data_IF_708775248250
#
_entry.id   IF_708775248250
#
_cell.length_a   1.000
_cell.length_b   1.000
_cell.length_c   1.000
_cell.angle_alpha   90.00
_cell.angle_beta   90.00
_cell.angle_gamma   90.00
#
_symmetry.space_group_name_H-M   'P 1'
#
loop_
_entity.id
_entity.type
_entity.pdbx_description
1 polymer ?
#
# COMPACT_ATOMS: atom_id res chain seq x y z
N UNK A 1 2.90 9.76 -40.92
CA UNK A 1 2.37 8.94 -40.04
C UNK A 1 1.96 9.44 -38.31
N UNK A 2 0.92 9.86 -38.26
CA UNK A 2 0.51 10.19 -36.88
C UNK A 2 -0.22 9.48 -36.05
N UNK A 3 0.19 8.42 -35.10
CA UNK A 3 -0.81 7.89 -33.98
C UNK A 3 -1.26 8.60 -33.04
N UNK A 4 -2.12 9.23 -33.00
CA UNK A 4 -2.75 9.70 -31.74
C UNK A 4 -3.17 8.84 -31.03
N UNK A 5 -3.03 9.02 -29.82
CA UNK A 5 -3.37 7.61 -28.19
C UNK A 5 -4.51 7.87 -28.30
N UNK A 6 -5.28 7.00 -28.34
CA UNK A 6 -6.75 7.23 -27.62
C UNK A 6 -6.73 6.69 -26.38
N UNK A 7 -7.18 7.91 -25.13
CA UNK A 7 -6.95 7.59 -24.18
C UNK A 7 -8.75 7.09 -23.08
N UNK A 8 -8.46 6.09 -23.47
CA UNK A 8 -9.72 5.43 -22.21
C UNK A 8 -9.78 5.80 -20.92
N UNK A 9 -10.61 6.55 -20.51
CA UNK A 9 -10.83 6.76 -19.05
C UNK A 9 -12.17 5.81 -18.55
N UNK A 10 -10.66 5.21 -17.53
CA UNK A 10 -12.16 3.61 -17.01
C UNK A 10 -12.12 4.53 -15.15
N UNK A 11 -13.59 4.93 -15.32
CA UNK A 11 -13.94 5.00 -14.31
C UNK A 11 -14.02 4.25 -13.03
N UNK A 12 -13.13 3.80 -11.73
CA UNK A 12 -13.37 3.43 -10.47
C UNK A 12 -13.72 4.16 -9.57
N UNK A 13 -15.37 3.93 -9.41
CA UNK A 13 -15.97 4.47 -7.99
C UNK A 13 -15.32 2.87 -6.77
N UNK A 14 -14.36 3.11 -6.20
CA UNK A 14 -13.85 2.51 -5.19
C UNK A 14 -14.76 3.22 -3.98
N UNK A 15 -15.61 2.35 -3.50
CA UNK A 15 -16.47 2.10 -2.28
C UNK A 15 -15.74 2.42 -1.22
N UNK A 16 -15.87 3.95 -0.04
CA UNK A 16 -14.92 4.05 0.98
C UNK A 16 -15.97 2.37 1.57
N UNK A 17 -15.34 1.36 1.68
CA UNK A 17 -15.55 0.40 2.96
C UNK A 17 -15.23 0.82 3.97
N UNK A 18 -16.12 0.49 5.39
CA UNK A 18 -15.86 0.99 6.54
C UNK A 18 -14.44 -0.28 7.10
N UNK A 19 -13.23 -0.08 7.00
CA UNK A 19 -12.10 -0.46 7.55
C UNK A 19 -12.50 -0.77 9.22
N UNK A 20 -13.11 -0.70 9.85
CA UNK A 20 -13.32 -0.77 11.02
C UNK A 20 -12.79 -2.47 12.05
N UNK A 21 -11.42 -2.23 12.70
CA UNK A 21 -11.07 -2.79 13.52
C UNK A 21 -11.84 -4.63 13.41
N UNK A 22 -10.64 -5.34 12.19
CA UNK A 22 -11.03 -6.70 11.73
C UNK A 22 -9.82 -7.55 12.66
N UNK A 23 -9.93 -8.46 13.94
CA UNK A 23 -9.44 -8.69 14.26
C UNK A 23 -8.68 -10.46 13.75
N UNK A 24 -8.84 -10.05 12.25
CA UNK A 24 -8.52 -11.59 11.41
C UNK A 24 -6.74 -10.99 10.81
N UNK A 25 -6.29 -12.46 11.13
CA UNK A 25 -4.60 -12.43 10.11
C UNK A 25 -4.96 -11.91 9.19
N UNK A 26 -4.14 -10.84 8.37
CA UNK A 26 -4.06 -10.13 7.08
C UNK A 26 -2.32 -10.54 6.53
N UNK A 27 -2.42 -9.89 5.31
CA UNK A 27 -1.20 -10.07 4.64
C UNK A 27 -0.82 -8.57 4.34
N UNK A 28 0.46 -8.18 4.56
CA UNK A 28 0.97 -6.79 3.44
C UNK A 28 1.92 -7.49 2.12
N UNK A 29 1.31 -6.57 1.78
CA UNK A 29 2.24 -6.79 0.45
C UNK A 29 3.00 -5.47 -0.30
N UNK A 30 4.10 -5.49 -0.37
CA UNK A 30 4.97 -4.40 -0.75
C UNK A 30 5.46 -4.20 -2.11
N UNK A 31 4.99 -3.38 -2.90
CA UNK A 31 5.84 -3.62 -4.32
C UNK A 31 6.50 -2.35 -4.56
N UNK A 32 6.97 -1.82 -5.04
CA UNK A 32 8.08 -0.70 -5.62
C UNK A 32 6.83 -0.39 -7.29
N UNK A 33 6.86 1.12 -6.98
CA UNK A 33 6.45 1.82 -8.26
C UNK A 33 7.30 2.68 -8.14
N UNK A 34 7.41 3.15 -9.81
CA UNK A 34 8.24 3.72 -10.16
C UNK A 34 7.55 5.35 -10.42
N UNK A 35 6.33 5.88 -10.07
CA UNK A 35 5.43 6.82 -10.11
C UNK A 35 4.16 7.28 -8.72
N UNK A 36 4.10 7.73 -8.28
CA UNK A 36 3.07 7.78 -7.01
C UNK A 36 1.61 8.21 -7.97
N UNK A 37 0.53 7.63 -8.03
CA UNK A 37 -0.61 8.19 -9.01
C UNK A 37 -1.05 9.42 -8.52
N UNK A 38 -1.31 10.11 -9.37
CA UNK A 38 -1.99 11.53 -9.12
C UNK A 38 -2.79 11.79 -8.02
N UNK A 39 -2.79 12.24 -6.96
CA UNK A 39 -3.86 12.16 -6.12
C UNK A 39 -3.37 12.08 -4.83
N UNK A 40 -3.01 10.73 -4.87
CA UNK A 40 -2.36 10.01 -4.06
C UNK A 40 -1.23 10.69 -3.07
N UNK A 41 -1.18 10.65 -1.59
CA UNK A 41 -0.21 11.01 -0.60
C UNK A 41 0.57 9.50 -0.18
N UNK A 42 1.84 10.12 -0.37
CA UNK A 42 3.00 8.86 0.29
C UNK A 42 3.42 9.07 1.52
N UNK A 43 3.13 8.05 2.40
CA UNK A 43 3.59 8.57 3.99
C UNK A 43 5.12 8.30 3.89
N UNK A 44 6.07 9.06 4.50
CA UNK A 44 7.34 8.67 5.20
C UNK A 44 7.60 7.87 5.79
N UNK A 45 8.58 6.94 5.54
CA UNK A 45 8.43 5.53 6.25
C UNK A 45 9.02 5.88 7.79
N UNK A 46 9.18 6.95 7.99
CA UNK A 46 9.74 7.77 9.35
C UNK A 46 8.46 8.16 10.26
N UNK A 47 7.49 8.13 9.53
CA UNK A 47 5.94 8.54 10.11
C UNK A 47 5.29 7.16 10.43
N UNK A 48 5.81 6.09 10.08
CA UNK A 48 5.57 4.96 10.56
C UNK A 48 5.22 4.78 11.71
N UNK A 49 4.60 3.47 12.61
CA UNK A 49 4.84 3.30 13.89
C UNK A 49 5.86 2.39 14.13
N UNK A 50 7.01 1.73 15.02
CA UNK A 50 7.74 0.90 14.84
C UNK A 50 7.23 -0.21 14.58
N UNK A 51 6.43 -0.75 14.91
CA UNK A 51 5.73 -2.16 14.36
C UNK A 51 5.25 -2.56 12.82
N UNK A 52 4.55 -1.28 12.08
CA UNK A 52 4.77 -1.23 10.95
C UNK A 52 6.17 -0.96 10.50
N UNK A 53 7.06 -0.36 10.50
CA UNK A 53 8.16 -0.22 9.84
C UNK A 53 8.93 -1.82 10.06
N UNK A 54 8.61 -2.19 10.57
CA UNK A 54 9.47 -3.56 10.93
C UNK A 54 8.58 -4.59 10.05
N UNK A 55 7.33 -4.48 9.53
CA UNK A 55 6.45 -5.22 8.76
C UNK A 55 6.70 -4.71 7.67
N UNK A 56 6.51 -3.37 7.48
CA UNK A 56 7.10 -2.92 5.74
C UNK A 56 8.36 -3.76 5.49
N UNK A 57 9.77 -3.32 6.18
CA UNK A 57 11.11 -3.81 6.60
C UNK A 57 10.80 -4.98 5.92
N UNK A 58 10.30 -6.01 6.66
CA UNK A 58 10.19 -7.41 6.83
C UNK A 58 9.24 -8.35 5.16
N UNK A 59 8.36 -7.47 4.37
CA UNK A 59 7.63 -7.86 3.66
C UNK A 59 8.79 -7.14 2.47
N UNK A 60 9.32 -6.17 2.21
CA UNK A 60 10.40 -5.81 1.52
C UNK A 60 11.49 -7.42 1.19
N UNK A 61 12.35 -7.72 2.36
CA UNK A 61 12.68 -9.26 2.54
C UNK A 61 12.15 -10.31 1.88
N UNK A 62 11.16 -10.35 2.15
CA UNK A 62 9.78 -11.73 2.07
C UNK A 62 9.24 -11.74 0.61
N UNK A 63 10.17 -11.59 -0.49
CA UNK A 63 9.62 -11.22 -1.79
C UNK A 63 8.16 -10.74 -2.06
N UNK A 64 7.68 -9.49 -1.11
CA UNK A 64 7.18 -8.51 -1.11
C UNK A 64 5.84 -8.35 -0.27
N UNK A 65 5.90 -9.61 0.32
CA UNK A 65 4.64 -9.75 1.49
C UNK A 65 5.01 -10.87 2.78
N UNK A 66 3.85 -10.07 4.17
CA UNK A 66 4.50 -10.62 5.00
C UNK A 66 2.95 -10.87 5.97
N UNK A 67 2.99 -11.87 6.95
CA UNK A 67 1.56 -12.14 7.63
C UNK A 67 1.37 -10.50 8.60
N UNK A 68 0.14 -10.33 8.70
CA UNK A 68 0.21 -9.33 9.69
C UNK A 68 -0.41 -9.87 11.16
N UNK A 69 0.62 -9.96 11.98
CA UNK A 69 0.06 -10.31 13.32
C UNK A 69 -1.09 -9.79 13.55
N UNK A 70 -1.61 -10.28 14.67
CA UNK A 70 -2.92 -9.56 15.28
C UNK A 70 -2.56 -8.43 16.65
N UNK A 71 -2.83 -7.83 16.02
CA UNK A 71 -2.54 -6.12 17.08
C UNK A 71 -2.38 -5.12 16.17
N UNK A 72 -1.20 -5.35 15.13
CA UNK A 72 -0.85 -4.71 14.13
C UNK A 72 -1.79 -3.37 13.57
N UNK A 73 -1.70 -2.41 13.85
CA UNK A 73 -2.59 -1.49 13.23
C UNK A 73 -2.32 -0.80 11.85
N UNK A 74 -3.50 -1.21 11.78
CA UNK A 74 -3.32 -1.11 9.92
C UNK A 74 -3.83 0.11 9.11
N UNK A 75 -3.95 1.28 10.20
CA UNK A 75 -4.69 2.39 9.83
C UNK A 75 -3.40 3.75 8.72
N UNK A 76 -2.47 3.00 8.56
CA UNK A 76 -1.70 3.72 7.56
C UNK A 76 -1.77 3.24 5.86
N UNK A 77 -2.46 1.51 6.32
CA UNK A 77 -2.06 0.59 4.98
C UNK A 77 -3.29 0.37 4.43
N UNK A 78 -3.95 1.78 4.70
CA UNK A 78 -5.30 2.14 3.74
C UNK A 78 -4.76 1.66 2.23
N UNK A 79 -5.61 0.56 1.73
CA UNK A 79 -5.57 0.49 0.55
C UNK A 79 -5.78 1.09 -0.71
N UNK A 80 -4.91 1.70 -1.78
CA UNK A 80 -3.58 1.13 -1.50
C UNK A 80 -3.38 2.22 -0.99
N UNK A 81 -2.24 1.66 0.01
CA UNK A 81 -1.32 3.11 1.17
C UNK A 81 -0.11 3.07 0.24
N UNK A 82 0.58 4.29 0.08
CA UNK A 82 2.22 4.25 -0.11
C UNK A 82 2.72 4.89 0.51
N UNK A 83 4.11 4.31 0.91
CA UNK A 83 4.87 4.48 1.83
C UNK A 83 6.19 5.14 0.93
N UNK A 84 6.94 6.50 0.91
CA UNK A 84 8.55 6.57 0.71
C UNK A 84 9.35 5.45 1.59
N UNK A 85 10.43 5.20 1.13
CA UNK A 85 11.38 4.58 1.96
C UNK A 85 12.73 4.70 1.00
N UNK A 86 13.43 5.16 1.80
CA UNK A 86 15.15 4.93 0.52
C UNK A 86 15.39 6.05 -0.43
N UNK A 87 14.58 6.93 -1.20
CA UNK A 87 14.33 7.67 -2.09
C UNK A 87 12.95 7.14 -3.30
N UNK A 88 12.84 5.89 -2.71
CA UNK A 88 11.88 5.24 -3.52
C UNK A 88 10.33 5.22 -3.31
N UNK A 89 9.05 4.35 -3.91
CA UNK A 89 7.79 4.85 -3.64
C UNK A 89 7.33 3.38 -3.58
N UNK A 90 6.83 3.09 -2.58
CA UNK A 90 6.54 1.75 -2.82
C UNK A 90 4.85 1.20 -2.22
N UNK A 91 3.81 0.70 -3.04
CA UNK A 91 2.50 0.62 -2.74
C UNK A 91 2.31 -0.83 -1.81
N UNK A 92 1.51 -0.02 -0.77
CA UNK A 92 0.95 -1.20 0.24
C UNK A 92 -0.06 -1.35 0.36
N UNK A 93 -0.38 -3.26 0.32
CA UNK A 93 -1.59 -3.40 0.21
C UNK A 93 -2.03 -4.68 0.82
N UNK A 94 -3.20 -4.40 1.77
CA UNK A 94 -3.63 -5.42 2.87
C UNK A 94 -4.69 -6.23 2.49
N UNK A 95 -4.06 -7.30 2.41
CA UNK A 95 -4.92 -8.45 2.10
C UNK A 95 -5.63 -9.21 3.23
N UNK A 96 -7.26 -9.70 3.61
CA UNK A 96 -7.53 -10.38 4.66
C UNK A 96 -7.73 -11.92 3.84
N UNK A 97 -7.75 -12.80 4.14
CA UNK A 97 -8.23 -13.97 3.64
C UNK A 97 -9.93 -14.57 3.77
#
# INVERSE_FOLDING_TARGET
MRLGVSLAVVVLVLTAGCLGGSNASGYLSVERVEELPQGEGAVSYDNLSPAQQEVFRDALGEDGSVTLEKGTDRNEFIDPGYVRYDGEIYRTTVSVP
#
